data_IF_475934518301
#
_entry.id   IF_475934518301
#
_cell.length_a   1.000
_cell.length_b   1.000
_cell.length_c   1.000
_cell.angle_alpha   90.00
_cell.angle_beta   90.00
_cell.angle_gamma   90.00
#
_symmetry.space_group_name_H-M   'P 1'
#
loop_
_entity.id
_entity.type
_entity.pdbx_description
1 polymer ?
#
# COMPACT_ATOMS: atom_id res chain seq x y z
N UNK A 1 29.19 -13.59 9.08
CA UNK A 1 29.65 -13.97 7.72
C UNK A 1 29.64 -14.84 7.60
N UNK A 2 28.90 -15.37 6.25
CA UNK A 2 27.98 -16.66 5.83
C UNK A 2 29.06 -17.75 5.25
N UNK A 3 30.42 -16.73 4.55
CA UNK A 3 31.25 -17.50 3.32
C UNK A 3 31.98 -18.51 4.13
N UNK A 4 32.11 -19.61 3.21
CA UNK A 4 33.14 -20.65 3.80
C UNK A 4 31.90 -21.54 4.96
N UNK A 5 30.83 -21.67 4.78
CA UNK A 5 29.77 -22.26 6.07
C UNK A 5 28.34 -22.58 5.01
N UNK A 6 28.25 -24.09 5.50
CA UNK A 6 27.16 -24.69 5.14
C UNK A 6 25.82 -24.05 5.55
N UNK A 7 25.06 -23.05 4.85
CA UNK A 7 23.15 -23.25 5.34
C UNK A 7 22.30 -23.49 4.81
N UNK A 8 20.98 -23.36 4.96
CA UNK A 8 19.95 -23.51 4.62
C UNK A 8 19.38 -22.02 4.68
N UNK A 9 18.70 -21.91 2.81
CA UNK A 9 18.09 -20.44 3.20
C UNK A 9 16.20 -21.20 3.14
N UNK A 10 15.41 -20.97 3.81
CA UNK A 10 13.95 -20.94 3.96
C UNK A 10 13.25 -19.88 3.13
N UNK A 11 12.56 -20.12 2.16
CA UNK A 11 11.42 -19.26 1.56
C UNK A 11 9.95 -20.00 1.17
N UNK A 12 9.20 -18.83 1.20
CA UNK A 12 7.86 -19.59 1.26
C UNK A 12 7.11 -19.61 -0.13
N UNK A 13 8.15 -18.84 -1.01
CA UNK A 13 7.74 -18.71 -2.73
C UNK A 13 7.63 -20.66 -3.58
N UNK A 14 6.83 -21.05 -3.65
CA UNK A 14 7.07 -22.49 -4.02
C UNK A 14 8.20 -22.35 -5.16
N UNK A 15 8.17 -21.59 -6.54
CA UNK A 15 8.90 -21.63 -7.02
C UNK A 15 10.17 -21.38 -7.19
N UNK A 16 11.05 -20.99 -6.28
CA UNK A 16 12.44 -20.77 -6.01
C UNK A 16 12.85 -22.32 -5.51
N UNK A 17 12.47 -22.70 -5.01
CA UNK A 17 12.42 -23.98 -4.16
C UNK A 17 13.27 -24.93 -5.19
N UNK A 18 12.19 -25.11 -6.48
CA UNK A 18 12.58 -26.02 -7.99
C UNK A 18 13.35 -25.33 -8.57
N UNK A 19 13.68 -24.36 -8.66
CA UNK A 19 14.46 -23.07 -9.52
C UNK A 19 15.64 -23.98 -10.28
N UNK A 20 16.43 -24.35 -9.16
CA UNK A 20 17.49 -25.41 -9.15
C UNK A 20 17.66 -26.47 -9.57
N UNK A 21 16.28 -27.21 -10.03
CA UNK A 21 15.67 -28.54 -10.30
C UNK A 21 15.28 -28.08 -11.87
N UNK A 22 14.94 -27.29 -12.17
CA UNK A 22 14.69 -26.77 -13.46
C UNK A 22 15.50 -26.57 -14.59
N UNK A 23 14.92 -26.83 -15.75
CA UNK A 23 16.00 -26.85 -16.95
C UNK A 23 16.10 -25.30 -17.07
N UNK A 24 17.41 -25.21 -17.18
CA UNK A 24 17.87 -23.66 -17.71
C UNK A 24 17.07 -22.51 -18.66
N UNK A 25 17.35 -23.74 -20.02
CA UNK A 25 16.06 -23.05 -20.99
C UNK A 25 14.82 -22.31 -20.53
N UNK A 26 14.21 -22.74 -19.34
CA UNK A 26 13.59 -22.07 -19.07
C UNK A 26 13.26 -21.03 -18.13
N UNK A 27 14.47 -20.77 -17.82
CA UNK A 27 15.08 -19.30 -17.19
C UNK A 27 15.03 -17.90 -18.07
N UNK A 28 14.20 -17.10 -17.93
CA UNK A 28 15.01 -15.82 -18.69
C UNK A 28 16.20 -15.19 -18.06
N UNK A 29 16.99 -14.56 -18.94
CA UNK A 29 18.92 -14.56 -18.85
C UNK A 29 18.87 -13.98 -17.35
N UNK A 30 17.67 -12.97 -16.89
CA UNK A 30 17.50 -12.36 -16.06
C UNK A 30 17.17 -13.43 -14.93
N UNK A 31 16.57 -14.22 -14.67
CA UNK A 31 16.27 -15.31 -13.74
C UNK A 31 17.36 -16.54 -13.42
N UNK A 32 18.28 -16.46 -14.61
CA UNK A 32 19.63 -17.07 -14.70
C UNK A 32 20.83 -16.47 -13.98
N UNK A 33 21.01 -15.36 -14.22
CA UNK A 33 22.18 -14.31 -13.33
C UNK A 33 21.74 -14.35 -11.72
N UNK A 34 20.76 -14.21 -11.38
CA UNK A 34 20.04 -14.40 -9.92
C UNK A 34 20.31 -15.89 -9.38
N UNK A 35 20.27 -16.85 -10.11
CA UNK A 35 20.25 -17.99 -9.60
C UNK A 35 21.83 -18.52 -9.64
N UNK A 36 22.55 -18.19 -10.71
CA UNK A 36 24.05 -18.13 -10.49
C UNK A 36 24.35 -17.45 -9.05
N UNK A 37 24.12 -16.41 -9.07
CA UNK A 37 24.69 -15.77 -7.96
C UNK A 37 24.10 -16.07 -6.70
N UNK A 38 23.28 -16.44 -6.51
CA UNK A 38 22.30 -17.25 -5.24
C UNK A 38 23.07 -18.32 -4.99
N UNK A 39 23.63 -19.70 -6.09
CA UNK A 39 24.42 -20.71 -6.16
C UNK A 39 25.57 -20.71 -5.60
N UNK A 40 26.38 -19.37 -5.75
CA UNK A 40 27.70 -19.21 -4.53
C UNK A 40 27.87 -19.70 -3.95
N UNK A 41 26.56 -19.32 -3.08
CA UNK A 41 26.45 -18.97 -1.28
C UNK A 41 25.49 -20.35 -1.32
N UNK A 42 24.90 -20.94 -1.65
CA UNK A 42 23.69 -21.75 -1.25
C UNK A 42 22.75 -22.31 -2.19
N UNK A 43 22.65 -23.45 -2.63
CA UNK A 43 22.08 -24.48 -3.20
C UNK A 43 20.44 -25.01 -2.39
N UNK A 44 20.40 -25.34 -0.99
CA UNK A 44 19.80 -25.94 -0.07
C UNK A 44 18.68 -24.94 0.17
N UNK A 45 17.85 -24.64 -0.64
CA UNK A 45 16.67 -23.92 -0.42
C UNK A 45 15.38 -24.60 0.07
N UNK A 46 14.54 -24.52 1.10
CA UNK A 46 13.42 -24.84 1.81
C UNK A 46 11.86 -24.45 1.69
N UNK A 47 10.56 -24.71 1.58
CA UNK A 47 10.14 -24.27 1.89
C UNK A 47 9.54 -24.06 3.52
N UNK A 48 9.34 -23.04 3.39
CA UNK A 48 8.28 -22.68 4.70
C UNK A 48 7.00 -21.93 4.84
N UNK A 49 6.25 -22.72 5.25
CA UNK A 49 5.04 -21.95 5.31
C UNK A 49 4.77 -20.58 5.58
N UNK A 50 4.17 -19.40 5.04
CA UNK A 50 3.92 -18.33 4.86
C UNK A 50 3.37 -18.05 6.74
N UNK A 51 2.75 -18.89 6.97
CA UNK A 51 2.16 -18.72 9.01
C UNK A 51 3.95 -18.53 9.34
N UNK A 52 4.58 -19.44 9.27
CA UNK A 52 6.26 -19.44 9.71
C UNK A 52 6.71 -18.64 9.27
N UNK A 53 6.99 -17.76 8.31
CA UNK A 53 7.68 -16.30 7.98
C UNK A 53 7.49 -15.36 8.36
N UNK A 54 6.63 -15.11 9.23
CA UNK A 54 5.96 -13.60 10.10
C UNK A 54 7.03 -12.65 9.88
N UNK A 55 8.50 -13.28 10.54
CA UNK A 55 9.44 -12.25 10.57
C UNK A 55 9.83 -11.29 9.57
N UNK A 56 10.13 -12.37 7.80
CA UNK A 56 10.33 -12.11 7.11
C UNK A 56 9.66 -11.24 6.36
N UNK A 57 8.13 -11.93 6.46
CA UNK A 57 7.40 -10.97 5.95
C UNK A 57 6.63 -10.15 5.95
N UNK A 58 6.85 -9.85 7.53
CA UNK A 58 7.04 -8.30 8.18
C UNK A 58 7.92 -7.31 7.83
N UNK A 59 9.09 -7.52 8.08
CA UNK A 59 10.34 -7.17 7.52
C UNK A 59 10.21 -6.73 5.88
N UNK A 60 9.86 -7.52 5.10
CA UNK A 60 9.83 -7.15 3.68
C UNK A 60 8.84 -6.11 3.43
N UNK A 61 7.72 -5.62 4.55
CA UNK A 61 6.66 -4.85 4.42
C UNK A 61 6.61 -3.77 4.54
N UNK A 62 7.94 -3.87 5.82
CA UNK A 62 8.85 -2.65 6.00
C UNK A 62 8.93 -0.90 5.32
N UNK A 63 9.30 -1.82 3.79
CA UNK A 63 9.12 -0.52 2.82
C UNK A 63 7.94 0.08 2.93
N UNK A 64 6.79 -0.71 2.56
CA UNK A 64 5.98 -0.50 2.38
C UNK A 64 5.03 0.36 3.47
N UNK A 65 5.64 0.10 4.72
CA UNK A 65 5.10 0.70 5.64
C UNK A 65 5.80 2.22 5.73
N UNK A 66 6.83 2.28 5.94
CA UNK A 66 8.02 3.44 5.60
C UNK A 66 7.40 4.41 4.52
N UNK A 67 7.09 3.53 3.33
CA UNK A 67 6.01 4.50 1.97
C UNK A 67 5.02 5.61 2.43
N UNK A 68 4.28 4.40 3.71
CA UNK A 68 2.89 5.38 4.23
C UNK A 68 3.81 6.37 4.97
N UNK A 69 4.44 6.89 5.18
CA UNK A 69 5.73 8.13 5.83
C UNK A 69 6.07 9.29 5.14
N UNK A 70 6.59 8.92 3.93
CA UNK A 70 7.08 9.73 3.18
C UNK A 70 6.29 10.65 2.08
N UNK A 71 5.99 11.80 2.69
CA UNK A 71 5.39 13.11 2.29
C UNK A 71 4.16 12.65 3.63
N UNK A 72 4.48 12.78 4.65
CA UNK A 72 3.27 12.91 5.82
C UNK A 72 2.02 13.36 5.53
N UNK A 73 0.95 12.32 5.48
CA UNK A 73 -0.46 12.93 5.19
C UNK A 73 -0.77 13.53 6.54
N UNK A 74 -0.53 14.48 7.24
CA UNK A 74 -0.32 14.84 8.49
C UNK A 74 -1.74 15.28 8.61
N UNK A 75 -2.46 14.03 9.48
CA UNK A 75 -3.96 13.83 9.77
C UNK A 75 -4.28 14.58 10.74
N UNK A 76 -3.67 15.83 11.32
CA UNK A 76 -4.03 16.58 11.97
C UNK A 76 -4.39 17.80 11.22
N UNK A 77 -3.77 17.90 10.27
CA UNK A 77 -3.82 18.68 9.05
C UNK A 77 -5.18 18.40 8.12
N UNK A 78 -5.14 17.01 7.93
CA UNK A 78 -6.28 16.85 6.98
C UNK A 78 -7.69 17.01 7.85
N UNK A 79 -7.95 16.63 9.28
CA UNK A 79 -8.82 16.94 10.07
C UNK A 79 -9.12 18.48 10.12
N UNK A 80 -8.15 19.29 10.07
CA UNK A 80 -8.47 20.48 10.33
C UNK A 80 -8.97 21.78 8.94
N UNK A 81 -8.56 20.83 7.58
CA UNK A 81 -8.54 20.77 6.26
C UNK A 81 -10.44 20.71 6.17
N UNK A 82 -10.89 19.38 6.70
CA UNK A 82 -12.22 19.11 6.90
C UNK A 82 -13.07 19.95 7.53
N UNK A 83 -12.41 20.63 8.50
CA UNK A 83 -13.62 21.95 9.37
C UNK A 83 -13.82 22.92 8.09
N UNK A 84 -12.78 23.54 7.34
CA UNK A 84 -12.54 24.93 6.63
C UNK A 84 -13.20 24.47 5.19
N UNK A 85 -13.46 23.16 4.54
CA UNK A 85 -13.34 22.39 3.14
C UNK A 85 -15.18 22.84 2.94
N UNK A 86 -15.32 23.63 2.38
CA UNK A 86 -16.90 23.97 1.80
C UNK A 86 -17.71 22.62 1.07
N UNK A 87 -16.89 21.61 0.69
CA UNK A 87 -17.33 20.60 0.48
C UNK A 87 -17.29 19.26 1.28
N UNK A 88 -17.12 19.40 2.23
CA UNK A 88 -17.19 18.26 3.66
C UNK A 88 -18.29 19.26 4.50
N UNK A 89 -18.98 20.20 4.25
CA UNK A 89 -19.79 21.20 5.15
C UNK A 89 -20.94 20.50 4.13
N UNK A 90 -20.90 20.69 2.88
CA UNK A 90 -21.91 20.81 2.17
C UNK A 90 -22.38 18.81 1.79
N UNK A 91 -21.33 18.29 2.44
CA UNK A 91 -21.78 16.96 2.16
C UNK A 91 -22.51 15.98 3.94
N UNK A 92 -21.85 16.92 4.51
CA UNK A 92 -22.48 16.91 5.86
C UNK A 92 -24.01 17.30 5.56
N UNK A 93 -24.32 18.62 5.44
CA UNK A 93 -25.92 19.05 5.47
C UNK A 93 -26.76 18.39 4.04
N UNK A 94 -26.44 17.94 3.35
CA UNK A 94 -26.97 17.03 2.50
C UNK A 94 -27.66 15.79 2.81
N UNK A 95 -28.53 15.48 3.41
CA UNK A 95 -29.45 14.66 4.72
C UNK A 95 -29.81 13.93 2.71
N UNK A 96 -29.50 13.87 1.63
CA UNK A 96 -30.43 13.11 1.13
C UNK A 96 -29.22 11.94 0.27
N UNK A 97 -27.86 12.21 0.78
CA UNK A 97 -27.03 11.26 0.17
C UNK A 97 -26.92 10.05 0.97
N UNK A 98 -26.89 8.83 0.48
CA UNK A 98 -26.54 7.59 1.21
C UNK A 98 -25.80 7.64 2.05
N UNK A 99 -24.63 8.48 2.28
CA UNK A 99 -23.62 8.68 3.17
C UNK A 99 -23.94 8.53 4.46
N UNK A 100 -23.25 8.15 5.13
CA UNK A 100 -23.80 7.83 6.81
C UNK A 100 -22.25 8.16 7.24
N UNK A 101 -22.03 9.15 7.95
CA UNK A 101 -20.72 10.26 8.26
C UNK A 101 -21.08 10.31 9.58
N UNK A 102 -19.55 10.03 10.25
CA UNK A 102 -19.02 9.95 11.44
C UNK A 102 -17.79 10.56 11.87
N UNK A 103 -17.69 11.45 13.16
CA UNK A 103 -16.20 11.44 13.78
C UNK A 103 -15.59 10.37 14.14
N UNK A 104 -14.42 9.83 13.90
CA UNK A 104 -13.94 8.84 14.17
C UNK A 104 -12.56 9.33 15.05
N UNK A 105 -11.75 9.06 15.77
CA UNK A 105 -11.16 9.26 16.73
C UNK A 105 -9.42 8.76 15.45
N UNK A 106 -8.51 9.46 15.28
CA UNK A 106 -7.52 8.69 14.63
C UNK A 106 -6.13 8.34 15.50
N UNK A 107 -6.22 7.11 15.52
CA UNK A 107 -4.78 6.57 16.34
C UNK A 107 -3.65 7.29 15.87
N UNK A 108 -3.30 7.52 15.11
CA UNK A 108 -2.24 8.53 14.67
C UNK A 108 -2.11 9.88 14.72
N UNK A 109 -3.09 10.33 15.57
CA UNK A 109 -2.96 11.63 16.00
C UNK A 109 -4.51 11.68 16.97
N UNK A 110 -4.15 12.76 17.83
CA UNK A 110 -5.26 13.15 18.88
C UNK A 110 -6.30 14.21 18.21
N UNK A 111 -6.79 13.89 17.37
CA UNK A 111 -8.01 14.79 15.98
C UNK A 111 -8.47 13.68 15.28
N UNK A 112 -10.02 14.02 15.45
CA UNK A 112 -11.21 13.17 15.39
C UNK A 112 -11.60 13.78 13.11
N UNK A 113 -10.94 12.73 12.78
CA UNK A 113 -11.48 12.41 11.15
C UNK A 113 -12.93 12.63 10.81
N UNK A 114 -13.67 13.47 9.57
CA UNK A 114 -14.94 12.84 9.43
C UNK A 114 -14.77 11.97 8.66
N UNK A 115 -15.30 10.84 8.82
CA UNK A 115 -15.46 9.57 8.06
C UNK A 115 -16.88 8.85 7.13
N UNK A 116 -16.87 8.74 6.26
CA UNK A 116 -18.06 7.31 5.71
C UNK A 116 -17.97 6.50 6.22
N UNK A 117 -19.08 5.96 7.36
CA UNK A 117 -19.23 4.34 7.33
C UNK A 117 -20.50 3.98 7.22
N UNK A 118 -21.17 4.40 6.33
CA UNK A 118 -21.83 3.44 5.08
C UNK A 118 -21.47 2.11 4.28
N UNK A 119 -20.12 1.71 4.28
CA UNK A 119 -19.44 0.45 4.18
C UNK A 119 -18.81 0.35 5.48
N UNK A 120 -18.36 -1.37 5.22
CA UNK A 120 -17.74 -1.77 6.19
C UNK A 120 -16.21 -1.50 6.54
N UNK A 121 -15.45 -0.81 5.53
CA UNK A 121 -14.55 -0.03 5.81
C UNK A 121 -15.30 1.71 6.31
N UNK A 122 -14.35 2.03 7.54
CA UNK A 122 -14.26 3.46 7.68
C UNK A 122 -13.70 4.32 6.67
N UNK A 123 -14.12 5.06 6.11
CA UNK A 123 -13.40 6.00 4.97
C UNK A 123 -13.30 7.43 4.99
N UNK A 124 -11.95 7.97 5.00
CA UNK A 124 -11.90 9.36 5.62
C UNK A 124 -12.77 10.37 4.14
N UNK A 125 -13.18 11.35 4.73
CA UNK A 125 -13.50 12.46 3.43
C UNK A 125 -12.23 13.28 3.37
N UNK A 126 -11.66 13.19 2.05
CA UNK A 126 -10.63 14.09 1.38
C UNK A 126 -11.16 15.38 1.29
N UNK A 127 -10.87 16.62 1.88
CA UNK A 127 -11.01 17.83 1.08
C UNK A 127 -9.86 18.33 -0.05
N UNK A 128 -10.06 19.14 -0.71
CA UNK A 128 -10.14 19.23 -2.12
C UNK A 128 -7.98 19.68 -2.14
N UNK A 129 -7.82 20.15 -1.30
CA UNK A 129 -6.18 20.55 -0.81
C UNK A 129 -5.42 19.63 -0.69
N UNK A 130 -6.06 18.44 -0.20
CA UNK A 130 -5.41 16.85 0.18
C UNK A 130 -5.75 16.10 -1.16
N UNK A 131 -6.69 16.44 -2.47
CA UNK A 131 -6.72 15.07 -3.33
C UNK A 131 -5.56 14.90 -4.27
N UNK A 132 -4.55 15.59 -4.57
CA UNK A 132 -3.68 15.77 -5.47
C UNK A 132 -2.03 15.16 -4.16
N UNK A 133 -1.86 15.18 -2.87
CA UNK A 133 -1.22 14.76 -2.31
C UNK A 133 -1.58 13.37 -2.04
N UNK A 134 -2.45 13.27 -1.82
CA UNK A 134 -3.34 11.41 -1.39
C UNK A 134 -2.66 10.70 -2.72
N UNK A 135 -3.04 11.14 -4.05
CA UNK A 135 -2.75 10.46 -4.99
C UNK A 135 -1.40 10.34 -5.33
N UNK A 136 -0.83 11.45 -5.19
CA UNK A 136 0.88 11.07 -5.78
C UNK A 136 1.01 10.46 -4.70
N UNK A 137 1.22 10.51 -3.04
CA UNK A 137 1.36 9.18 -2.54
C UNK A 137 0.92 7.56 -2.87
N UNK A 138 -0.74 7.86 -3.46
CA UNK A 138 -0.87 6.49 -3.50
C UNK A 138 -0.45 5.76 -5.17
N UNK A 139 0.12 6.58 -5.34
CA UNK A 139 0.55 6.43 -7.22
C UNK A 139 1.99 6.08 -7.12
N UNK A 140 2.58 7.03 -6.32
CA UNK A 140 4.08 6.56 -6.43
C UNK A 140 4.42 5.59 -5.33
N UNK A 141 3.71 4.88 -4.21
CA UNK A 141 3.57 3.34 -3.70
C UNK A 141 4.67 1.73 -5.05
N UNK A 142 3.67 2.29 -5.97
CA UNK A 142 3.65 0.77 -6.89
C UNK A 142 3.98 1.67 -8.40
N UNK A 143 3.49 2.39 -8.68
CA UNK A 143 3.45 3.31 -10.05
C UNK A 143 2.29 2.32 -10.90
N UNK A 144 0.94 2.27 -10.27
CA UNK A 144 -0.26 1.37 -10.62
C UNK A 144 -0.84 2.57 -11.78
N UNK A 145 -1.19 2.26 -12.29
CA UNK A 145 -2.24 2.93 -13.84
C UNK A 145 -3.47 3.40 -13.13
N UNK A 146 -3.66 4.45 -13.84
CA UNK A 146 -5.04 5.32 -13.50
C UNK A 146 -6.35 4.16 -12.69
N UNK A 147 -7.11 3.29 -13.06
CA UNK A 147 -7.81 2.68 -12.80
C UNK A 147 -7.44 1.47 -11.17
N UNK A 148 -5.79 1.45 -11.25
CA UNK A 148 -5.82 0.62 -10.17
C UNK A 148 -5.53 1.70 -8.78
N UNK A 149 -5.29 2.93 -9.25
CA UNK A 149 -4.68 3.98 -8.40
C UNK A 149 -6.35 4.64 -7.66
N UNK A 150 -7.03 4.57 -8.67
CA UNK A 150 -8.46 5.29 -8.41
C UNK A 150 -9.00 4.15 -7.37
N UNK A 151 -8.94 2.82 -7.71
CA UNK A 151 -9.69 1.58 -7.01
C UNK A 151 -8.96 1.57 -5.84
N UNK A 152 -7.78 1.69 -5.40
CA UNK A 152 -7.03 2.24 -4.12
C UNK A 152 -7.64 3.09 -3.39
N UNK A 153 -7.87 4.81 -4.30
CA UNK A 153 -8.48 5.58 -3.54
C UNK A 153 -9.74 5.55 -2.89
N UNK A 154 -10.47 5.06 -3.75
CA UNK A 154 -11.90 4.94 -3.52
C UNK A 154 -12.21 3.58 -2.74
N UNK A 155 -11.32 2.86 -1.88
CA UNK A 155 -11.10 1.57 -1.38
C UNK A 155 -11.03 2.43 0.50
N UNK A 156 -10.16 2.79 0.50
CA UNK A 156 -9.57 3.85 1.91
C UNK A 156 -10.20 4.98 1.92
N UNK A 157 -10.40 5.92 0.69
CA UNK A 157 -10.67 7.36 1.18
C UNK A 157 -11.79 7.80 0.75
N UNK A 158 -13.14 8.62 0.61
CA UNK A 158 -14.16 9.02 0.02
C UNK A 158 -13.62 10.75 -0.99
N UNK A 159 -13.86 10.91 -1.41
CA UNK A 159 -14.07 12.10 -2.49
C UNK A 159 -15.12 12.19 -2.89
N UNK A 160 -16.10 13.68 -3.05
CA UNK A 160 -16.34 14.45 -3.40
C UNK A 160 -17.07 14.50 -5.09
N UNK A 161 -18.57 13.99 -5.47
CA UNK A 161 -18.19 13.50 -6.88
C UNK A 161 -17.99 14.97 -7.68
N UNK A 162 -17.38 15.81 -7.46
CA UNK A 162 -15.89 16.39 -8.45
C UNK A 162 -15.00 16.11 -8.66
N UNK A 163 -14.77 15.01 -9.27
CA UNK A 163 -13.24 14.80 -9.95
C UNK A 163 -12.28 14.69 -9.10
N UNK A 164 -11.67 13.76 -9.06
CA UNK A 164 -10.22 13.33 -8.66
C UNK A 164 -9.51 14.55 -9.64
N UNK A 165 -8.65 15.00 -9.43
CA UNK A 165 -7.57 15.75 -10.81
C UNK A 165 -7.18 14.96 -11.79
N UNK A 166 -7.24 16.12 -13.21
CA UNK A 166 -7.18 15.19 -14.34
C UNK A 166 -5.52 14.89 -13.94
N UNK A 167 -5.61 13.31 -14.61
CA UNK A 167 -4.28 13.14 -14.01
C UNK A 167 -3.54 12.69 -15.64
N UNK A 168 -2.66 13.69 -15.48
CA UNK A 168 -1.61 13.42 -16.80
C UNK A 168 -0.81 12.87 -16.69
N UNK A 169 -0.52 11.21 -16.94
CA UNK A 169 0.62 10.53 -16.82
C UNK A 169 1.68 11.54 -17.59
N UNK A 170 2.52 11.24 -16.62
CA UNK A 170 3.81 11.44 -17.49
C UNK A 170 4.49 9.89 -18.02
#
# INVERSE_FOLDING_TARGET
MLEGRKFQIFADQKPIIYAFKQNPDKCSPRQLRHLDFISQYSTDIRNVRVSKNVVADSLSRIELNSITKSALLNFSELAKAQQNDPETVKVQQDKSSSLQLALKPCLSTNSDLICDISTASSRPLVPESFRRLILEQLHNISHPGIAATAKLISSRYRVSNKGLPDFKIK
#
